data_IF_751803627707
#
_entry.id   IF_751803627707
#
_cell.length_a   1.000
_cell.length_b   1.000
_cell.length_c   1.000
_cell.angle_alpha   90.00
_cell.angle_beta   90.00
_cell.angle_gamma   90.00
#
_symmetry.space_group_name_H-M   'P 1'
#
loop_
_entity.id
_entity.type
_entity.pdbx_description
1 polymer ?
#
# COMPACT_ATOMS: atom_id res chain seq x y z
N UNK A 1 12.91 -2.96 2.71
CA UNK A 1 11.82 -1.76 2.69
C UNK A 1 11.35 -1.08 3.78
N UNK A 2 10.19 -0.41 3.84
CA UNK A 2 10.02 0.19 4.69
C UNK A 2 9.22 -0.76 5.44
N UNK A 3 8.66 -0.91 7.08
CA UNK A 3 8.15 -1.41 7.76
C UNK A 3 7.27 -0.84 8.20
N UNK A 4 5.78 -1.21 8.30
CA UNK A 4 4.66 -0.41 8.89
C UNK A 4 4.09 -1.59 9.36
N UNK A 5 3.56 -0.48 10.84
CA UNK A 5 2.56 -1.98 11.84
C UNK A 5 0.94 -1.31 11.64
N UNK A 6 0.50 -2.08 10.82
CA UNK A 6 -0.94 -1.38 10.96
C UNK A 6 -2.16 -2.12 12.50
N UNK A 7 -2.42 -1.41 12.85
CA UNK A 7 -3.31 -1.95 14.00
C UNK A 7 -5.04 -1.81 13.54
N UNK A 8 -5.65 -3.31 13.17
CA UNK A 8 -6.68 -3.38 12.98
C UNK A 8 -7.95 -2.22 14.09
N UNK A 9 -8.91 -1.94 13.46
CA UNK A 9 -9.41 -0.87 14.72
C UNK A 9 -10.61 -1.95 14.84
N UNK A 10 -10.90 -3.08 14.64
CA UNK A 10 -11.94 -4.34 15.26
C UNK A 10 -11.31 -5.06 16.18
N UNK A 11 -10.20 -5.45 16.14
CA UNK A 11 -9.77 -6.26 16.95
C UNK A 11 -8.28 -5.48 18.03
N UNK A 12 -7.76 -4.58 17.45
CA UNK A 12 -6.54 -3.84 18.17
C UNK A 12 -5.21 -4.80 17.83
N UNK A 13 -5.69 -5.96 16.75
CA UNK A 13 -4.11 -6.61 16.35
C UNK A 13 -3.67 -5.97 15.62
N UNK A 14 -2.21 -5.79 15.65
CA UNK A 14 -0.80 -5.43 14.86
C UNK A 14 -0.66 -6.06 13.65
N UNK A 15 -0.59 -5.81 12.66
CA UNK A 15 0.01 -6.95 11.73
C UNK A 15 0.99 -6.04 10.91
N UNK A 16 2.21 -6.26 10.65
CA UNK A 16 3.02 -6.14 9.55
C UNK A 16 3.57 -6.08 8.83
N UNK A 17 3.65 -4.74 7.81
CA UNK A 17 3.47 -5.42 6.42
C UNK A 17 4.82 -4.47 5.81
N UNK A 18 5.36 -4.57 4.78
CA UNK A 18 6.22 -3.98 4.32
C UNK A 18 5.85 -3.00 2.81
N UNK A 19 6.58 -1.86 2.65
CA UNK A 19 5.98 -1.16 1.82
C UNK A 19 7.06 -1.22 0.82
N UNK A 20 6.41 -1.56 -0.54
CA UNK A 20 6.88 -2.40 -1.77
C UNK A 20 7.25 -0.22 -2.48
N UNK A 21 6.53 0.47 -2.82
CA UNK A 21 6.16 1.76 -3.34
C UNK A 21 5.21 2.35 -2.82
N UNK A 22 5.19 3.30 -3.17
CA UNK A 22 4.59 4.79 -2.76
C UNK A 22 4.08 5.41 -3.81
N UNK A 23 2.31 6.13 -4.32
CA UNK A 23 2.34 6.96 -4.84
C UNK A 23 0.55 7.81 -4.54
N UNK A 24 0.28 8.91 -5.58
CA UNK A 24 -0.43 9.85 -5.25
C UNK A 24 -1.11 9.69 -6.49
N UNK A 25 -2.49 9.80 -6.43
CA UNK A 25 -3.30 9.86 -7.48
C UNK A 25 -4.55 10.58 -7.37
N UNK A 26 -4.67 11.44 -8.57
CA UNK A 26 -5.94 12.09 -7.81
C UNK A 26 -5.96 13.44 -6.58
N UNK A 27 -4.66 13.44 -5.72
CA UNK A 27 -4.69 13.76 -4.05
C UNK A 27 -5.01 12.62 -3.42
N UNK A 28 -5.05 11.66 -3.85
CA UNK A 28 -5.09 10.21 -2.54
C UNK A 28 -4.01 9.77 -2.71
N UNK A 29 -3.39 9.59 -1.68
CA UNK A 29 -1.77 8.38 -1.51
C UNK A 29 -2.59 6.92 -1.35
N UNK A 30 -1.19 6.25 -1.58
CA UNK A 30 -1.39 5.00 -2.15
C UNK A 30 -0.36 4.58 -1.79
N UNK A 31 -0.35 3.44 -1.13
CA UNK A 31 1.06 1.81 -0.95
C UNK A 31 0.51 1.13 -1.61
N UNK A 32 1.58 0.60 -2.15
CA UNK A 32 1.40 -1.45 -2.27
C UNK A 32 2.44 -2.03 -1.08
N UNK A 33 2.11 -2.63 -0.76
CA UNK A 33 2.65 -3.63 1.03
C UNK A 33 2.43 -4.80 0.45
N UNK A 34 3.49 -5.97 0.86
CA UNK A 34 3.89 -7.12 1.23
C UNK A 34 3.69 -7.26 2.71
N UNK A 35 2.68 -8.75 2.67
CA UNK A 35 2.70 -9.62 3.85
C UNK A 35 4.03 -9.81 4.74
N UNK A 36 5.02 -10.45 3.71
CA UNK A 36 6.51 -10.61 3.79
C UNK A 36 7.35 -10.27 2.89
N UNK A 37 8.60 -10.16 3.22
CA UNK A 37 9.71 -10.13 2.23
C UNK A 37 10.28 -11.28 1.36
N UNK A 38 9.10 -12.23 1.74
CA UNK A 38 9.50 -13.80 0.41
C UNK A 38 9.05 -13.24 -1.03
N UNK A 39 8.99 -14.38 -1.77
CA UNK A 39 9.12 -14.30 -2.97
C UNK A 39 7.70 -14.63 -3.53
N UNK A 40 6.89 -15.55 -2.54
CA UNK A 40 5.35 -16.04 -2.25
C UNK A 40 4.51 -15.20 -1.25
N UNK A 41 4.71 -13.70 -1.27
CA UNK A 41 4.32 -12.48 -0.36
C UNK A 41 2.85 -12.36 -0.92
N UNK A 42 2.24 -11.96 -0.03
CA UNK A 42 0.84 -11.89 -0.77
C UNK A 42 0.59 -9.94 -0.74
N UNK A 43 0.47 -9.32 -1.39
CA UNK A 43 1.14 -8.10 -1.81
C UNK A 43 -0.74 -7.45 -2.38
N UNK A 44 -0.87 -6.25 -1.21
CA UNK A 44 -1.94 -5.57 -1.38
C UNK A 44 -2.09 -3.71 -2.10
N UNK A 45 -2.99 -3.18 -2.08
CA UNK A 45 -3.10 -1.69 -2.39
C UNK A 45 -3.78 -0.96 -1.37
N UNK A 46 -3.51 0.03 -0.62
CA UNK A 46 -4.23 0.68 0.31
C UNK A 46 -4.10 1.75 -0.05
N UNK A 47 -5.32 2.67 0.37
CA UNK A 47 -5.48 4.37 0.15
C UNK A 47 -5.45 5.00 1.05
N UNK A 48 -4.95 5.94 1.64
CA UNK A 48 -4.80 6.67 2.53
C UNK A 48 -6.43 7.53 2.90
N UNK A 49 -6.88 7.38 3.88
CA UNK A 49 -8.30 8.25 4.12
C UNK A 49 -8.27 9.12 5.25
N UNK A 50 -6.96 9.39 5.87
CA UNK A 50 -6.64 10.18 6.57
C UNK A 50 -6.62 11.75 6.08
N UNK A 51 -7.41 12.73 7.12
CA UNK A 51 -7.09 13.89 6.43
C UNK A 51 -6.12 14.49 6.84
N UNK A 52 -5.85 15.67 5.61
CA UNK A 52 -4.76 16.55 5.33
C UNK A 52 -4.12 16.63 7.00
N UNK A 53 -2.85 16.67 7.13
CA UNK A 53 -1.74 17.40 8.36
C UNK A 53 -2.24 15.96 9.86
N UNK A 54 -3.03 15.14 9.50
CA UNK A 54 -3.42 14.03 10.87
C UNK A 54 -2.40 13.64 10.94
N UNK A 55 -2.56 13.61 12.70
CA UNK A 55 -1.11 12.91 13.30
C UNK A 55 -1.08 11.07 12.94
N UNK A 56 -1.93 10.85 12.68
CA UNK A 56 -2.45 9.54 12.10
C UNK A 56 -2.64 8.74 10.98
N UNK A 57 -2.16 8.01 10.34
CA UNK A 57 -2.80 7.99 8.64
C UNK A 57 -3.73 6.49 8.84
N UNK A 58 -4.96 6.52 8.36
CA UNK A 58 -6.09 5.69 8.17
C UNK A 58 -6.38 5.03 6.92
N UNK A 59 -5.42 3.70 6.74
CA UNK A 59 -5.64 3.08 5.88
C UNK A 59 -6.79 1.94 5.39
N UNK A 60 -7.70 1.74 3.93
CA UNK A 60 -8.27 0.84 3.61
C UNK A 60 -7.68 0.09 2.80
N UNK A 61 -7.88 -0.96 2.31
CA UNK A 61 -7.41 -1.90 1.05
C UNK A 61 -8.32 -1.50 0.08
N UNK A 62 -7.88 -1.07 -1.29
CA UNK A 62 -8.43 -0.62 -2.29
C UNK A 62 -9.37 -2.24 -3.44
N UNK A 63 -10.61 -1.67 -2.70
CA UNK A 63 -11.79 -2.71 -3.13
C UNK A 63 -12.53 -2.39 -4.46
N UNK A 64 -12.69 -1.44 -5.41
CA UNK A 64 -12.89 -0.95 -6.45
C UNK A 64 -11.85 -1.50 -7.62
N UNK A 65 -12.47 -2.57 -8.61
CA UNK A 65 -11.84 -3.00 -9.52
C UNK A 65 -11.00 -2.28 -10.36
N UNK A 66 -11.55 -0.60 -10.45
CA UNK A 66 -11.47 0.55 -11.82
C UNK A 66 -9.94 1.09 -11.21
N UNK A 67 -10.61 1.11 -9.36
CA UNK A 67 -9.51 2.54 -9.16
C UNK A 67 -8.05 1.01 -8.55
N UNK A 68 -8.36 -0.12 -8.29
CA UNK A 68 -7.51 -0.96 -8.43
C UNK A 68 -6.52 -1.14 -9.31
N UNK A 69 -7.49 -1.47 -10.47
CA UNK A 69 -6.10 -1.32 -12.12
C UNK A 69 -5.84 0.45 -12.21
N UNK A 70 -6.22 1.14 -12.40
CA UNK A 70 -5.77 1.90 -12.15
C UNK A 70 -4.54 2.83 -11.80
N UNK A 71 -4.32 2.25 -10.27
CA UNK A 71 -3.30 2.56 -8.87
C UNK A 71 -2.31 1.60 -9.10
N UNK A 72 -2.91 -0.01 -9.53
CA UNK A 72 -1.93 -1.09 -10.20
C UNK A 72 -0.80 -0.27 -11.31
N UNK A 73 -1.68 0.00 -12.48
CA UNK A 73 -0.51 0.24 -13.61
C UNK A 73 0.48 1.78 -13.25
N UNK A 74 0.07 2.17 -12.32
CA UNK A 74 1.17 2.92 -11.54
C UNK A 74 2.07 2.98 -11.12
N UNK A 75 1.54 1.33 -10.21
CA UNK A 75 2.77 1.04 -9.85
C UNK A 75 3.37 -0.26 -10.50
N UNK A 76 2.82 -0.20 -11.53
CA UNK A 76 4.14 -1.28 -12.69
C UNK A 76 4.80 -0.56 -13.02
N UNK A 77 4.72 0.81 -13.17
CA UNK A 77 5.76 1.56 -14.00
C UNK A 77 6.69 1.91 -13.33
N UNK A 78 6.35 2.07 -12.22
CA UNK A 78 6.96 2.75 -10.65
C UNK A 78 8.35 1.73 -10.68
N UNK A 79 7.63 0.43 -10.39
CA UNK A 79 8.13 -0.61 -10.38
C UNK A 79 9.50 -0.90 -11.34
N UNK A 80 8.77 -0.83 -12.65
CA UNK A 80 9.48 -1.24 -13.79
C UNK A 80 11.10 -0.25 -13.77
N UNK A 81 10.61 0.90 -13.32
CA UNK A 81 11.70 1.66 -13.39
C UNK A 81 12.97 1.75 -11.83
N UNK A 82 12.84 0.87 -11.40
CA UNK A 82 13.48 0.38 -10.25
C UNK A 82 13.81 -1.26 -10.60
N UNK A 83 15.24 -1.71 -11.27
CA UNK A 83 15.55 -2.76 -11.20
C UNK A 83 15.04 -3.96 -10.19
N UNK A 84 14.15 -4.16 -9.99
CA UNK A 84 13.96 -5.39 -9.01
C UNK A 84 13.80 -6.60 -9.61
N UNK A 85 15.20 -7.39 -9.81
CA UNK A 85 15.39 -8.82 -9.99
C UNK A 85 14.57 -9.34 -8.70
N UNK A 86 13.81 -10.19 -9.51
CA UNK A 86 13.26 -11.27 -8.21
C UNK A 86 13.98 -12.48 -8.70
#
# INVERSE_FOLDING_TARGET
MEKITFVQNDTGEGTDFFVLEETRLNGIDYILVADSEEEDAEAMILKDLSADGSQEAVYEVVEDDRELEAVMSVFEQLLEDVDITF
#
